data_IF_979690827838
#
_entry.id   IF_979690827838
#
_cell.length_a   1.000
_cell.length_b   1.000
_cell.length_c   1.000
_cell.angle_alpha   90.00
_cell.angle_beta   90.00
_cell.angle_gamma   90.00
#
_symmetry.space_group_name_H-M   'P 1'
#
loop_
_entity.id
_entity.type
_entity.pdbx_description
1 polymer ?
#
# COMPACT_ATOMS: atom_id res chain seq x y z
N UNK A 1 -47.11 -38.08 23.80
CA UNK A 1 -47.75 -37.11 24.24
C UNK A 1 -47.80 -36.05 23.39
N UNK A 2 -49.25 -35.80 23.01
CA UNK A 2 -49.89 -34.63 21.76
C UNK A 2 -49.47 -33.43 22.36
N UNK A 3 -49.10 -32.53 21.92
CA UNK A 3 -48.85 -30.91 22.01
C UNK A 3 -50.19 -30.36 21.91
N UNK A 4 -50.69 -29.86 22.53
CA UNK A 4 -51.81 -29.22 22.53
C UNK A 4 -51.95 -27.91 21.47
N UNK A 5 -52.38 -27.72 20.79
CA UNK A 5 -52.44 -26.50 19.88
C UNK A 5 -52.84 -25.25 19.67
N UNK A 6 -52.39 -24.56 21.45
CA UNK A 6 -51.77 -23.26 22.11
C UNK A 6 -50.46 -23.29 21.87
N UNK A 7 -49.48 -24.27 22.40
CA UNK A 7 -47.99 -24.80 22.71
C UNK A 7 -47.11 -24.44 21.57
N UNK A 8 -47.96 -25.17 20.39
CA UNK A 8 -47.69 -25.94 18.88
C UNK A 8 -47.48 -23.72 18.21
N UNK A 9 -48.51 -22.92 18.58
CA UNK A 9 -48.03 -21.82 18.14
C UNK A 9 -46.94 -20.83 18.43
N UNK A 10 -46.62 -21.11 19.72
CA UNK A 10 -45.53 -20.35 20.43
C UNK A 10 -44.11 -20.81 19.95
N UNK A 11 -44.35 -22.17 19.54
CA UNK A 11 -42.99 -22.96 19.28
C UNK A 11 -42.14 -22.31 17.68
N UNK A 12 -43.42 -22.24 16.90
CA UNK A 12 -43.58 -21.77 15.45
C UNK A 12 -43.03 -20.19 15.72
N UNK A 13 -43.55 -19.61 16.75
CA UNK A 13 -43.12 -17.61 16.68
C UNK A 13 -41.51 -18.06 17.41
N UNK A 14 -40.93 -18.60 18.17
CA UNK A 14 -39.63 -19.19 18.64
C UNK A 14 -38.55 -19.46 17.35
N UNK A 15 -38.99 -20.44 16.90
CA UNK A 15 -38.19 -20.70 15.27
C UNK A 15 -38.10 -19.71 14.43
N UNK A 16 -39.43 -19.27 14.40
CA UNK A 16 -39.15 -17.97 13.69
C UNK A 16 -38.32 -16.75 13.82
N UNK A 17 -38.17 -16.65 15.06
CA UNK A 17 -37.18 -15.32 15.90
C UNK A 17 -35.79 -15.73 15.48
N UNK A 18 -35.70 -17.17 15.95
CA UNK A 18 -33.94 -17.62 15.46
C UNK A 18 -34.00 -17.95 13.89
N UNK A 19 -34.73 -18.08 13.05
CA UNK A 19 -34.28 -18.12 11.38
C UNK A 19 -34.39 -16.45 10.94
N UNK A 20 -35.16 -15.75 11.85
CA UNK A 20 -34.81 -13.86 11.31
C UNK A 20 -32.94 -13.52 11.90
N UNK A 21 -32.82 -13.92 13.16
CA UNK A 21 -31.60 -13.72 13.94
C UNK A 21 -30.48 -14.21 12.75
N UNK A 22 -30.50 -15.57 12.45
CA UNK A 22 -29.33 -16.42 11.19
C UNK A 22 -29.48 -15.45 10.17
N UNK A 23 -30.30 -15.10 9.61
CA UNK A 23 -30.50 -14.29 8.51
C UNK A 23 -29.73 -12.78 8.74
N UNK A 24 -30.21 -12.20 9.49
CA UNK A 24 -29.72 -10.69 9.95
C UNK A 24 -27.73 -11.10 9.86
N UNK A 25 -27.45 -12.10 10.75
CA UNK A 25 -26.07 -12.43 11.09
C UNK A 25 -25.43 -12.83 10.24
N UNK A 26 -25.91 -13.72 8.92
CA UNK A 26 -25.44 -14.18 7.89
C UNK A 26 -25.19 -13.01 6.41
N UNK A 27 -26.20 -11.99 6.80
CA UNK A 27 -26.34 -10.87 5.80
C UNK A 27 -24.74 -9.59 6.27
N UNK A 28 -24.86 -9.60 7.64
CA UNK A 28 -23.79 -8.62 8.64
C UNK A 28 -22.07 -8.91 7.82
N UNK A 29 -22.29 -10.92 8.12
CA UNK A 29 -21.04 -11.44 7.68
C UNK A 29 -20.61 -11.10 5.88
N UNK A 30 -21.80 -11.40 4.99
CA UNK A 30 -21.58 -11.09 3.54
C UNK A 30 -21.34 -9.31 3.26
N UNK A 31 -21.99 -8.67 3.86
CA UNK A 31 -21.60 -7.01 4.16
C UNK A 31 -20.05 -7.38 4.65
N UNK A 32 -19.23 -7.64 5.69
CA UNK A 32 -18.32 -7.25 5.89
C UNK A 32 -16.99 -8.14 5.43
N UNK A 33 -17.15 -9.27 4.47
CA UNK A 33 -16.88 -9.76 3.37
C UNK A 33 -16.26 -8.61 2.04
N UNK A 34 -17.78 -8.51 2.23
CA UNK A 34 -17.18 -7.16 0.74
C UNK A 34 -16.53 -5.91 0.94
N UNK A 35 -16.30 -5.48 2.02
CA UNK A 35 -15.47 -4.16 2.57
C UNK A 35 -14.12 -5.02 2.79
N UNK A 36 -14.05 -5.95 3.14
CA UNK A 36 -12.03 -6.85 3.24
C UNK A 36 -12.16 -7.24 2.26
N UNK A 37 -12.42 -7.17 0.59
CA UNK A 37 -11.90 -7.13 -0.14
C UNK A 37 -11.13 -6.19 -0.94
N UNK A 38 -10.10 -5.26 -0.58
CA UNK A 38 -9.15 -4.63 -1.00
C UNK A 38 -7.59 -4.81 -0.73
N UNK A 39 -7.09 -5.72 -0.58
CA UNK A 39 -5.54 -5.65 -0.92
C UNK A 39 -5.13 -6.31 -2.58
N UNK A 40 -5.75 -5.33 -3.61
CA UNK A 40 -5.08 -5.85 -4.82
C UNK A 40 -3.60 -5.62 -5.20
N UNK A 41 -3.06 -7.70 -4.79
CA UNK A 41 -1.09 -7.66 -5.48
C UNK A 41 -1.25 -6.86 -6.84
N UNK A 42 -0.59 -5.75 -6.91
CA UNK A 42 0.04 -5.58 -7.74
C UNK A 42 0.12 -6.71 -9.03
N UNK A 43 -0.06 -7.55 -10.12
CA UNK A 43 0.37 -8.25 -10.92
C UNK A 43 1.85 -7.43 -11.54
N UNK A 44 3.13 -7.96 -11.36
CA UNK A 44 3.77 -7.65 -12.05
C UNK A 44 4.47 -8.36 -13.17
N UNK A 45 4.06 -8.16 -14.39
CA UNK A 45 4.53 -8.72 -15.67
C UNK A 45 6.10 -9.15 -15.98
N UNK A 46 6.98 -9.42 -15.95
CA UNK A 46 8.30 -10.04 -16.24
C UNK A 46 8.81 -9.85 -17.48
N UNK A 47 7.80 -9.19 -18.62
CA UNK A 47 8.15 -9.15 -19.72
C UNK A 47 7.74 -7.67 -19.89
N UNK A 48 8.80 -6.46 -20.15
CA UNK A 48 8.53 -5.29 -19.95
C UNK A 48 7.65 -4.43 -21.50
N UNK A 49 6.74 -3.39 -20.72
CA UNK A 49 6.63 -2.46 -21.03
C UNK A 49 5.74 -1.90 -19.97
N UNK A 50 6.70 -1.54 -18.77
CA UNK A 50 5.81 -0.83 -17.43
C UNK A 50 5.78 0.39 -18.06
N UNK A 51 5.15 1.27 -18.97
CA UNK A 51 4.43 2.92 -18.72
C UNK A 51 4.27 3.12 -17.29
N UNK A 52 4.98 2.62 -16.01
CA UNK A 52 5.24 2.92 -14.56
C UNK A 52 5.79 4.48 -14.83
N UNK A 53 4.54 5.46 -14.35
CA UNK A 53 5.02 6.69 -14.71
C UNK A 53 6.10 7.29 -14.41
N UNK A 54 7.05 6.92 -15.21
CA UNK A 54 8.57 7.81 -14.91
C UNK A 54 8.61 9.49 -14.65
N UNK A 55 7.40 9.96 -15.61
CA UNK A 55 7.19 11.18 -15.70
C UNK A 55 6.67 11.59 -14.52
N UNK A 56 5.48 10.92 -13.88
CA UNK A 56 5.18 11.53 -12.70
C UNK A 56 6.09 11.49 -11.05
N UNK A 57 6.78 10.51 -11.22
CA UNK A 57 8.24 10.98 -10.33
C UNK A 57 9.33 11.75 -10.50
N UNK A 58 9.18 12.04 -11.82
CA UNK A 58 10.37 12.69 -12.37
C UNK A 58 9.65 14.16 -11.88
N UNK A 59 8.30 14.61 -12.10
CA UNK A 59 7.46 15.95 -11.35
C UNK A 59 7.68 16.37 -9.98
N UNK A 60 7.02 15.24 -9.25
CA UNK A 60 6.68 14.86 -7.81
C UNK A 60 8.57 15.01 -7.78
N UNK A 61 9.68 14.97 -7.85
CA UNK A 61 10.97 14.97 -7.65
C UNK A 61 11.44 16.48 -8.02
N UNK A 62 10.99 17.59 -8.77
CA UNK A 62 11.09 18.42 -9.54
C UNK A 62 10.02 19.29 -8.34
N UNK A 63 8.66 18.87 -8.15
CA UNK A 63 8.18 19.76 -7.02
C UNK A 63 8.48 20.07 -5.90
N UNK A 64 9.31 18.82 -5.31
CA UNK A 64 10.16 19.06 -4.09
C UNK A 64 11.81 19.59 -4.03
N UNK A 65 11.89 20.14 -5.44
CA UNK A 65 13.18 20.52 -5.57
C UNK A 65 14.23 19.51 -5.17
N UNK A 66 14.07 18.27 -5.53
CA UNK A 66 15.21 17.28 -5.88
C UNK A 66 16.51 17.34 -6.46
N UNK A 67 17.37 17.23 -6.82
CA UNK A 67 18.33 17.09 -8.10
C UNK A 67 18.60 15.69 -8.11
N UNK A 68 18.54 15.42 -9.73
CA UNK A 68 18.44 14.21 -9.99
C UNK A 68 18.91 14.33 -11.42
N UNK A 69 20.10 13.21 -11.67
CA UNK A 69 20.89 13.13 -12.94
C UNK A 69 19.96 12.06 -14.03
N UNK A 70 19.01 11.29 -13.41
CA UNK A 70 18.66 10.24 -14.26
C UNK A 70 17.72 9.39 -12.79
N UNK A 71 16.10 8.74 -14.11
CA UNK A 71 15.92 7.93 -13.30
C UNK A 71 15.33 6.84 -14.08
N UNK A 72 15.63 5.42 -13.58
CA UNK A 72 15.16 4.42 -14.00
C UNK A 72 14.52 3.16 -13.55
N UNK A 73 13.75 2.76 -14.47
CA UNK A 73 12.49 1.98 -14.01
C UNK A 73 13.32 0.36 -13.74
N UNK A 74 13.45 -0.23 -12.68
CA UNK A 74 14.17 -1.46 -12.13
C UNK A 74 13.19 -2.68 -12.32
N UNK A 75 13.61 -3.92 -12.66
CA UNK A 75 12.68 -5.09 -12.29
C UNK A 75 11.98 -5.14 -11.62
N UNK A 76 12.26 -5.15 -10.21
CA UNK A 76 11.58 -5.36 -9.41
C UNK A 76 10.37 -4.11 -8.93
N UNK A 77 9.56 -3.53 -10.30
CA UNK A 77 8.76 -2.65 -9.92
C UNK A 77 9.52 -1.56 -9.08
N UNK A 78 10.75 -1.01 -8.76
CA UNK A 78 11.25 -0.16 -8.04
C UNK A 78 11.87 1.21 -9.02
N UNK A 79 11.90 2.65 -8.72
CA UNK A 79 12.88 3.88 -9.52
C UNK A 79 14.10 3.73 -8.68
N UNK A 80 14.53 3.60 -9.43
CA UNK A 80 16.06 4.02 -9.17
C UNK A 80 16.45 5.58 -9.76
N UNK A 81 17.13 6.23 -9.02
CA UNK A 81 17.50 7.36 -8.97
C UNK A 81 19.03 8.17 -8.98
N UNK A 82 19.29 8.45 -9.69
CA UNK A 82 20.81 9.20 -9.43
C UNK A 82 20.75 10.41 -8.81
N UNK A 83 21.41 10.67 -7.44
CA UNK A 83 21.38 12.10 -7.30
C UNK A 83 22.85 12.61 -7.77
N UNK A 84 23.05 13.48 -8.49
CA UNK A 84 24.32 14.30 -8.65
C UNK A 84 24.87 14.66 -7.31
N UNK A 85 26.43 14.03 -7.08
CA UNK A 85 27.50 14.39 -6.04
C UNK A 85 27.62 13.03 -4.91
N UNK A 86 25.98 12.49 -5.13
CA UNK A 86 25.80 11.50 -4.19
C UNK A 86 25.36 10.52 -4.85
N UNK A 87 24.94 9.60 -4.22
CA UNK A 87 24.29 7.73 -3.94
C UNK A 87 22.94 7.90 -5.00
N UNK A 88 22.74 6.28 -5.06
CA UNK A 88 21.65 5.91 -5.36
C UNK A 88 20.73 6.14 -4.71
N UNK A 89 19.11 6.63 -5.08
CA UNK A 89 18.20 5.93 -3.91
C UNK A 89 17.17 5.48 -4.94
N UNK A 90 16.53 4.15 -4.38
CA UNK A 90 15.80 3.48 -4.72
C UNK A 90 14.46 3.52 -4.11
N UNK A 91 13.33 4.29 -4.86
CA UNK A 91 11.92 4.15 -4.37
C UNK A 91 10.92 3.35 -4.78
N UNK A 92 10.02 2.51 -3.83
CA UNK A 92 9.03 1.27 -4.33
C UNK A 92 8.17 1.69 -4.94
N UNK A 93 7.87 0.98 -6.00
CA UNK A 93 6.37 1.61 -6.79
C UNK A 93 4.64 0.97 -5.98
N UNK A 94 5.62 0.62 -5.04
CA UNK A 94 4.41 -0.42 -4.15
C UNK A 94 4.09 0.91 -3.05
N UNK A 95 4.86 1.10 -2.71
CA UNK A 95 4.66 2.26 -1.80
C UNK A 95 3.99 3.95 -2.35
N UNK A 96 3.44 5.00 -1.52
CA UNK A 96 3.31 6.32 -1.50
C UNK A 96 4.74 7.01 -1.94
N UNK A 97 4.61 7.62 -3.12
CA UNK A 97 5.86 8.01 -3.63
C UNK A 97 5.74 9.15 -3.49
N UNK A 98 5.16 10.13 -3.18
CA UNK A 98 5.36 11.62 -2.44
C UNK A 98 5.98 11.59 -0.86
N UNK A 99 4.77 10.19 -0.14
CA UNK A 99 5.69 10.27 1.01
C UNK A 99 7.10 9.64 1.77
N UNK A 100 7.66 9.10 0.28
CA UNK A 100 8.81 8.73 0.23
C UNK A 100 9.86 9.51 -0.68
N UNK A 101 9.22 10.52 -1.00
CA UNK A 101 9.91 11.51 -1.69
C UNK A 101 10.34 13.11 -0.23
N UNK A 102 8.96 13.15 0.19
CA UNK A 102 9.42 13.94 1.49
C UNK A 102 10.37 13.55 2.44
N UNK A 103 10.24 12.08 2.74
CA UNK A 103 11.21 11.46 3.82
C UNK A 103 12.75 11.65 3.22
N UNK A 104 12.88 11.40 1.72
CA UNK A 104 14.17 11.42 0.82
C UNK A 104 14.58 13.17 1.59
N UNK A 105 13.61 14.14 1.39
CA UNK A 105 14.23 15.63 1.18
C UNK A 105 14.48 15.94 2.68
N UNK A 106 14.08 15.27 3.74
CA UNK A 106 14.48 15.32 5.32
C UNK A 106 15.66 14.49 4.96
N UNK A 107 15.79 13.54 4.63
CA UNK A 107 17.15 12.56 4.76
C UNK A 107 18.38 13.36 3.78
N UNK A 108 17.98 13.78 2.72
CA UNK A 108 19.24 14.65 1.43
C UNK A 108 19.50 15.84 2.55
N UNK A 109 18.61 16.59 3.31
CA UNK A 109 18.71 17.70 4.18
C UNK A 109 20.07 17.81 5.05
N UNK A 110 19.30 16.53 5.97
CA UNK A 110 19.91 15.83 7.43
C UNK A 110 21.53 15.67 6.95
N UNK A 111 21.36 14.47 6.32
CA UNK A 111 23.19 14.43 5.55
C UNK A 111 23.85 15.65 4.93
N UNK A 112 23.41 16.85 3.95
CA UNK A 112 23.79 17.71 3.87
C UNK A 112 24.12 18.58 4.86
N UNK A 113 23.15 19.01 5.86
CA UNK A 113 23.92 19.39 7.20
C UNK A 113 25.09 18.75 7.84
N UNK A 114 25.02 17.87 8.04
CA UNK A 114 26.04 16.96 8.34
C UNK A 114 27.83 16.43 7.58
N UNK A 115 27.32 16.87 6.24
CA UNK A 115 28.61 16.25 5.59
C UNK A 115 28.76 15.44 5.18
N UNK A 116 27.53 14.58 5.14
CA UNK A 116 28.21 12.39 5.02
C UNK A 116 27.37 12.72 3.73
N UNK A 117 28.72 12.26 2.74
CA UNK A 117 28.59 11.56 1.62
C UNK A 117 27.23 10.52 1.94
N UNK A 118 26.52 9.86 0.99
CA UNK A 118 25.91 8.43 0.91
C UNK A 118 25.79 7.64 -0.23
N UNK A 119 26.24 6.37 0.01
CA UNK A 119 26.13 5.23 -1.53
C UNK A 119 24.90 4.95 -1.76
N UNK A 120 24.32 4.64 -1.13
CA UNK A 120 22.41 4.08 -1.47
C UNK A 120 21.73 4.49 -0.27
N UNK A 121 20.36 4.65 -0.73
CA UNK A 121 19.28 4.98 -0.03
C UNK A 121 18.35 4.00 -0.45
N UNK A 122 17.52 3.05 0.67
CA UNK A 122 16.41 2.29 0.20
C UNK A 122 15.39 2.30 0.56
N UNK A 123 14.00 3.08 -0.14
CA UNK A 123 12.88 2.84 0.47
C UNK A 123 12.10 1.68 0.88
N UNK A 124 12.27 0.76 -0.17
CA UNK A 124 11.59 -0.75 -0.18
C UNK A 124 11.15 -1.15 1.03
N UNK A 125 11.65 -0.76 2.01
CA UNK A 125 11.90 -1.45 3.63
C UNK A 125 11.12 -0.38 4.55
N UNK A 126 10.51 -1.13 5.37
CA UNK A 126 9.50 -0.10 6.50
C UNK A 126 10.25 1.35 6.39
N UNK A 127 11.55 1.52 7.35
CA UNK A 127 12.62 2.03 7.53
C UNK A 127 13.72 2.49 6.56
N UNK A 128 13.57 3.62 5.70
CA UNK A 128 14.61 4.04 4.91
C UNK A 128 16.35 3.30 5.35
N UNK A 129 16.74 2.55 4.07
CA UNK A 129 17.87 2.10 4.80
C UNK A 129 19.12 2.61 3.68
N UNK A 130 20.26 3.21 4.76
CA UNK A 130 21.20 4.38 4.31
C UNK A 130 22.57 3.43 4.26
N UNK A 131 23.09 3.28 2.99
CA UNK A 131 24.87 3.05 3.19
C UNK A 131 25.77 4.07 3.05
N UNK A 132 26.21 4.03 3.35
CA UNK A 132 27.36 5.09 3.51
C UNK A 132 28.86 4.65 2.45
#
# INVERSE_FOLDING_TARGET
MLQSPRQRNSFKKKIGVYISLLIVLGFLFFLANLFFQTKSSSFISPLGTSNVDKSKVEKILKDNNIAFSGIVVLEDASYGISIPNNGQVRLSSQKNINKQVASLQRILRELTIEGKPFKNIDFRFEEPIISY
#
